data_IF_414962561972
#
_entry.id   IF_414962561972
#
_cell.length_a   1.000
_cell.length_b   1.000
_cell.length_c   1.000
_cell.angle_alpha   90.00
_cell.angle_beta   90.00
_cell.angle_gamma   90.00
#
_symmetry.space_group_name_H-M   'P 1'
#
loop_
_entity.id
_entity.type
_entity.pdbx_description
1 polymer ?
2 non-polymer ?
3 non-polymer ?
4 water ?
#
# COMPACT_ATOMS: atom_id res chain seq x y z
N UNK A 1 13.28 1.50 -8.56
CA UNK A 1 11.98 0.84 -8.76
C UNK A 1 10.84 1.82 -8.56
N UNK A 2 9.79 1.67 -9.37
CA UNK A 2 8.61 2.53 -9.28
C UNK A 2 7.53 1.84 -8.44
N UNK A 3 7.15 2.50 -7.35
CA UNK A 3 6.18 1.97 -6.37
C UNK A 3 4.88 2.77 -6.42
N UNK A 4 3.75 2.08 -6.50
CA UNK A 4 2.44 2.73 -6.53
C UNK A 4 1.69 2.45 -5.22
N UNK A 5 1.20 3.49 -4.55
CA UNK A 5 0.46 3.36 -3.27
C UNK A 5 -1.01 3.76 -3.46
N UNK A 6 -1.90 2.78 -3.30
CA UNK A 6 -3.34 2.94 -3.48
C UNK A 6 -4.10 2.50 -2.21
N UNK A 7 -5.42 2.70 -2.21
CA UNK A 7 -6.27 2.46 -1.05
C UNK A 7 -7.33 3.55 -0.90
N UNK A 8 -8.40 3.28 -0.14
CA UNK A 8 -9.48 4.27 0.04
C UNK A 8 -8.99 5.57 0.69
N UNK A 9 -9.74 6.64 0.48
CA UNK A 9 -9.54 7.88 1.24
C UNK A 9 -9.56 7.58 2.74
N UNK A 10 -8.70 8.27 3.49
CA UNK A 10 -8.55 8.17 4.95
C UNK A 10 -7.82 6.91 5.46
N UNK A 11 -7.29 6.08 4.56
CA UNK A 11 -6.62 4.82 4.97
C UNK A 11 -5.28 5.06 5.64
N UNK A 12 -4.62 6.15 5.23
CA UNK A 12 -3.35 6.56 5.80
C UNK A 12 -2.14 6.52 4.87
N UNK A 13 -2.39 6.61 3.57
CA UNK A 13 -1.34 6.54 2.55
C UNK A 13 -0.27 7.63 2.69
N UNK A 14 -0.70 8.88 2.85
CA UNK A 14 0.24 9.99 2.91
C UNK A 14 1.01 9.99 4.24
N UNK A 15 0.33 9.62 5.32
CA UNK A 15 0.97 9.49 6.62
C UNK A 15 2.08 8.44 6.59
N UNK A 16 1.85 7.30 5.92
CA UNK A 16 2.88 6.27 5.80
C UNK A 16 4.09 6.82 5.04
N UNK A 17 3.83 7.52 3.94
CA UNK A 17 4.93 8.04 3.14
C UNK A 17 5.78 9.05 3.93
N UNK A 18 5.13 9.94 4.67
CA UNK A 18 5.87 10.93 5.48
C UNK A 18 6.61 10.27 6.65
N UNK A 19 6.01 9.23 7.23
CA UNK A 19 6.68 8.45 8.26
C UNK A 19 7.96 7.79 7.72
N UNK A 20 7.89 7.26 6.49
CA UNK A 20 9.07 6.67 5.85
C UNK A 20 10.12 7.73 5.56
N UNK A 21 9.65 8.96 5.35
CA UNK A 21 10.52 10.09 5.01
C UNK A 21 10.99 10.86 6.25
N UNK A 22 10.65 10.34 7.43
CA UNK A 22 11.04 10.94 8.70
C UNK A 22 10.54 12.36 8.87
N UNK A 23 9.35 12.68 8.37
CA UNK A 23 8.87 14.06 8.43
C UNK A 23 7.57 14.15 9.23
N UNK A 24 7.03 15.37 9.33
CA UNK A 24 5.97 15.70 10.28
C UNK A 24 4.59 15.38 9.70
N UNK A 25 3.84 14.55 10.43
CA UNK A 25 2.51 14.15 10.00
C UNK A 25 1.39 15.03 10.57
N UNK A 26 1.71 15.96 11.47
CA UNK A 26 0.71 16.87 12.05
C UNK A 26 -0.07 17.64 10.98
N UNK A 27 0.61 17.97 9.89
CA UNK A 27 0.09 18.94 8.93
C UNK A 27 -0.43 18.32 7.63
N UNK A 28 -0.80 17.05 7.68
CA UNK A 28 -1.28 16.35 6.48
C UNK A 28 -2.77 16.63 6.21
N UNK A 29 -3.08 16.94 4.96
CA UNK A 29 -4.45 17.17 4.53
C UNK A 29 -4.81 16.17 3.42
N UNK A 30 -6.11 15.94 3.17
CA UNK A 30 -6.50 15.04 2.09
C UNK A 30 -5.83 15.38 0.76
N UNK A 31 -5.40 14.35 0.04
CA UNK A 31 -4.64 14.54 -1.19
C UNK A 31 -5.56 14.74 -2.40
N UNK A 32 -5.51 15.95 -2.97
CA UNK A 32 -6.37 16.31 -4.09
C UNK A 32 -5.95 15.65 -5.41
N UNK A 33 -4.65 15.49 -5.60
CA UNK A 33 -4.12 14.85 -6.79
C UNK A 33 -3.26 13.68 -6.39
N UNK A 34 -1.94 13.87 -6.43
CA UNK A 34 -1.02 12.85 -5.95
C UNK A 34 0.29 13.43 -5.44
N UNK A 35 1.04 12.62 -4.70
CA UNK A 35 2.36 13.00 -4.20
C UNK A 35 3.45 12.10 -4.76
N UNK A 36 4.64 12.67 -4.99
CA UNK A 36 5.81 11.87 -5.35
C UNK A 36 6.94 12.10 -4.33
N UNK A 37 7.59 11.02 -3.92
CA UNK A 37 8.76 11.10 -3.03
C UNK A 37 9.84 10.11 -3.48
N UNK A 38 11.08 10.57 -3.58
CA UNK A 38 12.21 9.69 -3.85
C UNK A 38 12.89 9.30 -2.55
N UNK A 39 13.17 8.01 -2.38
CA UNK A 39 13.71 7.47 -1.14
C UNK A 39 14.86 6.50 -1.43
N UNK A 40 16.02 6.71 -0.82
CA UNK A 40 17.13 5.76 -1.01
C UNK A 40 17.45 4.97 0.26
N UNK A 41 17.23 3.66 0.22
CA UNK A 41 17.49 2.79 1.37
C UNK A 41 18.07 1.43 0.95
N UNK A 42 19.11 0.99 1.67
CA UNK A 42 19.68 -0.35 1.52
C UNK A 42 20.14 -0.67 0.10
N UNK A 43 20.70 0.32 -0.59
CA UNK A 43 21.20 0.12 -1.94
C UNK A 43 20.13 0.19 -3.00
N UNK A 44 18.96 0.71 -2.63
CA UNK A 44 17.83 0.78 -3.55
C UNK A 44 17.35 2.21 -3.77
N UNK A 45 16.96 2.51 -5.00
CA UNK A 45 16.38 3.81 -5.32
C UNK A 45 14.88 3.65 -5.58
N UNK A 46 14.06 4.10 -4.63
CA UNK A 46 12.61 4.00 -4.78
C UNK A 46 11.99 5.33 -5.18
N UNK A 47 11.16 5.30 -6.21
CA UNK A 47 10.35 6.44 -6.59
C UNK A 47 8.89 6.10 -6.28
N UNK A 48 8.31 6.79 -5.30
CA UNK A 48 7.01 6.39 -4.75
C UNK A 48 5.90 7.38 -5.11
N UNK A 49 4.83 6.84 -5.70
CA UNK A 49 3.66 7.60 -6.11
C UNK A 49 2.47 7.32 -5.17
N UNK A 50 2.02 8.33 -4.43
CA UNK A 50 0.90 8.25 -3.48
C UNK A 50 -0.34 8.97 -4.07
N UNK A 51 -1.33 8.21 -4.54
CA UNK A 51 -2.47 8.79 -5.27
C UNK A 51 -3.67 9.01 -4.34
N UNK A 52 -4.35 10.15 -4.47
CA UNK A 52 -5.51 10.43 -3.64
C UNK A 52 -6.62 9.39 -3.83
N UNK A 53 -7.32 9.05 -2.75
CA UNK A 53 -8.29 7.96 -2.79
C UNK A 53 -9.78 8.29 -2.77
N UNK A 54 -10.14 9.58 -2.72
CA UNK A 54 -11.56 9.95 -2.77
C UNK A 54 -12.19 9.42 -4.05
N UNK A 55 -13.44 8.96 -3.98
CA UNK A 55 -14.07 8.29 -5.12
C UNK A 55 -14.10 9.14 -6.38
N UNK A 56 -14.21 10.46 -6.21
CA UNK A 56 -14.34 11.38 -7.34
C UNK A 56 -13.10 11.40 -8.23
N UNK A 57 -11.94 11.11 -7.64
CA UNK A 57 -10.69 11.13 -8.39
C UNK A 57 -10.12 9.73 -8.54
N UNK A 58 -10.85 8.74 -8.04
CA UNK A 58 -10.42 7.35 -8.14
C UNK A 58 -10.26 6.82 -9.59
N UNK A 59 -11.09 7.29 -10.55
CA UNK A 59 -10.82 6.85 -11.93
C UNK A 59 -9.42 7.18 -12.45
N UNK A 60 -8.76 8.19 -11.88
CA UNK A 60 -7.41 8.56 -12.31
C UNK A 60 -6.33 7.52 -11.96
N UNK A 61 -6.63 6.59 -11.06
CA UNK A 61 -5.66 5.57 -10.66
C UNK A 61 -5.03 4.85 -11.86
N UNK A 62 -5.83 4.59 -12.88
CA UNK A 62 -5.39 3.79 -14.02
C UNK A 62 -4.32 4.49 -14.87
N UNK A 63 -4.21 5.81 -14.73
CA UNK A 63 -3.15 6.57 -15.42
C UNK A 63 -1.75 6.09 -15.06
N UNK A 64 -1.61 5.49 -13.88
CA UNK A 64 -0.29 5.22 -13.33
C UNK A 64 0.06 3.73 -13.28
N UNK A 65 -0.72 2.91 -13.97
CA UNK A 65 -0.49 1.46 -13.96
C UNK A 65 0.75 1.05 -14.77
N UNK A 66 1.07 1.81 -15.81
CA UNK A 66 2.21 1.49 -16.68
C UNK A 66 3.55 1.59 -15.94
N UNK A 67 4.43 0.62 -16.18
CA UNK A 67 5.77 0.60 -15.59
C UNK A 67 5.75 0.61 -14.06
N UNK A 68 4.79 -0.09 -13.48
CA UNK A 68 4.74 -0.26 -12.03
C UNK A 68 5.53 -1.50 -11.65
N UNK A 69 6.43 -1.38 -10.69
CA UNK A 69 7.23 -2.52 -10.26
C UNK A 69 6.68 -3.21 -8.99
N UNK A 70 5.93 -2.47 -8.16
CA UNK A 70 5.28 -3.04 -6.96
C UNK A 70 4.08 -2.18 -6.57
N UNK A 71 3.05 -2.84 -6.01
CA UNK A 71 1.81 -2.20 -5.55
C UNK A 71 1.70 -2.31 -4.03
N UNK A 72 1.56 -1.18 -3.35
CA UNK A 72 1.23 -1.13 -1.90
C UNK A 72 -0.24 -0.72 -1.76
N UNK A 73 -1.05 -1.55 -1.10
CA UNK A 73 -2.48 -1.25 -0.89
C UNK A 73 -2.69 -1.05 0.61
N UNK A 74 -3.17 0.12 1.02
CA UNK A 74 -3.32 0.49 2.42
C UNK A 74 -4.79 0.39 2.84
N UNK A 75 -5.04 -0.20 4.01
CA UNK A 75 -6.41 -0.28 4.54
C UNK A 75 -6.46 0.17 6.02
N UNK A 76 -7.51 0.93 6.36
CA UNK A 76 -7.79 1.33 7.74
C UNK A 76 -8.36 0.12 8.49
N UNK A 77 -7.54 -0.48 9.36
CA UNK A 77 -7.94 -1.71 10.06
C UNK A 77 -9.05 -1.49 11.09
N UNK A 78 -9.29 -0.23 11.48
CA UNK A 78 -10.26 0.06 12.53
C UNK A 78 -11.59 0.55 11.96
N UNK A 79 -11.67 0.71 10.64
CA UNK A 79 -12.90 1.18 10.00
C UNK A 79 -13.63 0.03 9.27
N UNK A 80 -14.39 -0.75 10.02
CA UNK A 80 -15.04 -1.94 9.46
C UNK A 80 -16.22 -1.60 8.54
N UNK A 81 -16.75 -0.39 8.66
CA UNK A 81 -17.84 0.05 7.79
C UNK A 81 -17.41 0.20 6.33
N UNK A 82 -16.10 0.23 6.08
CA UNK A 82 -15.57 0.46 4.74
C UNK A 82 -14.84 -0.77 4.16
N UNK A 83 -14.87 -1.90 4.86
CA UNK A 83 -14.21 -3.12 4.37
C UNK A 83 -14.74 -3.62 3.00
N UNK A 84 -16.07 -3.61 2.81
CA UNK A 84 -16.65 -4.07 1.55
C UNK A 84 -16.18 -3.23 0.36
N UNK A 85 -16.04 -1.92 0.59
CA UNK A 85 -15.56 -0.98 -0.43
C UNK A 85 -14.07 -1.24 -0.73
N UNK A 86 -13.28 -1.48 0.32
CA UNK A 86 -11.85 -1.74 0.13
C UNK A 86 -11.62 -3.08 -0.64
N UNK A 87 -12.42 -4.12 -0.33
CA UNK A 87 -12.30 -5.37 -1.09
C UNK A 87 -12.71 -5.23 -2.56
N UNK A 88 -13.77 -4.47 -2.82
CA UNK A 88 -14.23 -4.26 -4.20
C UNK A 88 -13.12 -3.59 -5.02
N UNK A 89 -12.52 -2.53 -4.48
CA UNK A 89 -11.47 -1.83 -5.24
C UNK A 89 -10.21 -2.69 -5.44
N UNK A 90 -9.80 -3.47 -4.43
CA UNK A 90 -8.62 -4.33 -4.62
C UNK A 90 -8.87 -5.44 -5.65
N UNK A 91 -10.04 -6.08 -5.62
CA UNK A 91 -10.32 -7.16 -6.57
C UNK A 91 -10.33 -6.61 -8.01
N UNK A 92 -10.83 -5.39 -8.20
CA UNK A 92 -10.77 -4.76 -9.53
C UNK A 92 -9.32 -4.54 -9.97
N UNK A 93 -8.46 -4.07 -9.06
CA UNK A 93 -7.05 -3.84 -9.39
C UNK A 93 -6.36 -5.12 -9.86
N UNK A 94 -6.61 -6.21 -9.15
CA UNK A 94 -5.94 -7.48 -9.46
C UNK A 94 -6.41 -8.12 -10.79
N UNK A 95 -7.51 -7.62 -11.36
CA UNK A 95 -7.96 -8.09 -12.68
C UNK A 95 -7.41 -7.25 -13.84
N UNK A 96 -6.66 -6.19 -13.53
CA UNK A 96 -6.10 -5.33 -14.57
C UNK A 96 -4.94 -5.99 -15.31
N UNK A 97 -5.01 -6.01 -16.64
CA UNK A 97 -3.97 -6.66 -17.44
C UNK A 97 -2.62 -5.98 -17.26
N UNK A 98 -2.62 -4.66 -17.09
CA UNK A 98 -1.38 -3.92 -16.93
C UNK A 98 -0.66 -4.22 -15.61
N UNK A 99 -1.35 -4.87 -14.67
CA UNK A 99 -0.75 -5.17 -13.38
C UNK A 99 -0.45 -6.67 -13.21
N UNK A 100 -0.48 -7.42 -14.32
CA UNK A 100 -0.18 -8.84 -14.30
C UNK A 100 1.18 -9.13 -13.66
N UNK A 101 1.17 -9.99 -12.64
CA UNK A 101 2.39 -10.42 -11.96
C UNK A 101 3.06 -9.46 -10.98
N UNK A 102 2.54 -8.23 -10.86
CA UNK A 102 3.15 -7.22 -9.99
C UNK A 102 3.00 -7.57 -8.48
N UNK A 103 4.12 -7.62 -7.73
CA UNK A 103 4.02 -7.95 -6.28
C UNK A 103 3.10 -7.00 -5.48
N UNK A 104 2.34 -7.58 -4.55
CA UNK A 104 1.35 -6.86 -3.74
C UNK A 104 1.72 -6.90 -2.25
N UNK A 105 1.97 -5.72 -1.66
CA UNK A 105 2.09 -5.54 -0.19
C UNK A 105 0.82 -4.87 0.36
N UNK A 106 0.09 -5.56 1.24
CA UNK A 106 -1.06 -4.97 1.92
C UNK A 106 -0.62 -4.46 3.33
N UNK A 107 -0.75 -3.16 3.58
CA UNK A 107 -0.51 -2.58 4.91
C UNK A 107 -1.84 -2.49 5.67
N UNK A 108 -2.00 -3.30 6.72
CA UNK A 108 -3.17 -3.22 7.60
C UNK A 108 -2.89 -2.14 8.69
N UNK A 109 -3.27 -0.89 8.39
CA UNK A 109 -2.81 0.30 9.13
C UNK A 109 -3.69 0.66 10.35
N UNK A 110 -3.17 1.55 11.21
CA UNK A 110 -3.89 2.07 12.40
C UNK A 110 -4.12 1.02 13.47
N UNK A 111 -3.13 0.15 13.68
CA UNK A 111 -3.22 -0.90 14.71
C UNK A 111 -3.23 -0.31 16.13
N UNK A 112 -2.89 0.97 16.24
CA UNK A 112 -2.86 1.67 17.53
C UNK A 112 -4.26 2.01 18.04
N UNK A 113 -5.26 1.97 17.16
CA UNK A 113 -6.63 2.33 17.54
C UNK A 113 -7.41 1.15 18.14
N UNK A 114 -8.29 1.47 19.09
CA UNK A 114 -9.17 0.48 19.70
C UNK A 114 -10.09 -0.15 18.65
N UNK A 115 -10.16 -1.48 18.63
CA UNK A 115 -11.03 -2.18 17.71
C UNK A 115 -10.42 -2.48 16.35
N UNK A 116 -9.13 -2.19 16.19
CA UNK A 116 -8.42 -2.53 14.96
C UNK A 116 -8.45 -4.04 14.71
N UNK A 117 -8.82 -4.46 13.50
CA UNK A 117 -8.82 -5.88 13.16
C UNK A 117 -7.40 -6.38 12.93
N UNK A 118 -7.17 -7.64 13.31
CA UNK A 118 -5.87 -8.28 13.11
C UNK A 118 -5.61 -8.56 11.63
N UNK A 119 -4.33 -8.70 11.29
CA UNK A 119 -3.93 -9.01 9.90
C UNK A 119 -4.63 -10.26 9.34
N UNK A 120 -4.78 -11.31 10.15
CA UNK A 120 -5.38 -12.54 9.63
C UNK A 120 -6.88 -12.35 9.26
N UNK A 121 -7.59 -11.52 10.02
CA UNK A 121 -8.97 -11.19 9.73
C UNK A 121 -9.08 -10.38 8.43
N UNK A 122 -8.19 -9.39 8.27
CA UNK A 122 -8.15 -8.58 7.06
C UNK A 122 -7.82 -9.45 5.84
N UNK A 123 -6.87 -10.37 5.99
CA UNK A 123 -6.53 -11.29 4.90
C UNK A 123 -7.71 -12.16 4.45
N UNK A 124 -8.51 -12.59 5.42
CA UNK A 124 -9.68 -13.40 5.13
C UNK A 124 -10.71 -12.60 4.33
N UNK A 125 -10.98 -11.37 4.78
CA UNK A 125 -11.97 -10.52 4.10
C UNK A 125 -11.55 -10.19 2.66
N UNK A 126 -10.25 -9.96 2.44
CA UNK A 126 -9.74 -9.62 1.11
C UNK A 126 -9.49 -10.87 0.24
N UNK A 127 -9.67 -12.06 0.81
CA UNK A 127 -9.44 -13.35 0.12
C UNK A 127 -8.02 -13.48 -0.46
N UNK A 128 -7.01 -13.04 0.29
CA UNK A 128 -5.64 -13.03 -0.23
C UNK A 128 -5.14 -14.46 -0.54
N UNK A 129 -5.61 -15.48 0.21
CA UNK A 129 -5.03 -16.82 0.01
C UNK A 129 -5.42 -17.47 -1.34
N UNK A 130 -6.40 -16.89 -2.03
CA UNK A 130 -6.80 -17.37 -3.37
C UNK A 130 -5.97 -16.81 -4.55
N UNK A 131 -5.07 -15.86 -4.27
CA UNK A 131 -4.20 -15.28 -5.29
C UNK A 131 -3.24 -16.35 -5.84
N UNK A 132 -3.10 -16.42 -7.17
CA UNK A 132 -2.19 -17.38 -7.81
C UNK A 132 -1.21 -16.71 -8.79
N UNK A 133 -1.40 -15.43 -9.08
CA UNK A 133 -0.75 -14.80 -10.22
C UNK A 133 0.37 -13.80 -9.90
N UNK A 134 0.75 -13.71 -8.63
CA UNK A 134 1.74 -12.73 -8.17
C UNK A 134 2.21 -13.07 -6.76
N UNK A 135 3.43 -12.61 -6.38
CA UNK A 135 3.82 -12.67 -4.95
C UNK A 135 3.00 -11.69 -4.10
N UNK A 136 2.71 -12.04 -2.84
CA UNK A 136 1.96 -11.13 -1.97
C UNK A 136 2.34 -11.30 -0.50
N UNK A 137 2.04 -10.26 0.30
CA UNK A 137 2.35 -10.20 1.74
C UNK A 137 1.36 -9.28 2.43
N UNK A 138 0.86 -9.64 3.62
CA UNK A 138 0.14 -8.68 4.46
C UNK A 138 0.98 -8.35 5.72
N UNK A 139 1.01 -7.07 6.08
CA UNK A 139 1.78 -6.58 7.24
C UNK A 139 0.97 -5.61 8.10
N UNK A 140 0.76 -5.95 9.38
CA UNK A 140 0.14 -5.02 10.34
C UNK A 140 1.06 -3.84 10.63
N UNK A 141 0.51 -2.64 10.74
CA UNK A 141 1.33 -1.45 11.03
C UNK A 141 0.58 -0.30 11.69
N UNK A 142 1.35 0.66 12.20
CA UNK A 142 0.84 1.94 12.69
C UNK A 142 1.75 3.06 12.20
N UNK A 143 1.23 3.88 11.30
CA UNK A 143 2.02 4.97 10.74
C UNK A 143 2.29 6.05 11.77
N UNK A 144 1.41 6.16 12.76
CA UNK A 144 1.55 7.21 13.77
C UNK A 144 2.69 6.85 14.71
N UNK A 145 3.03 5.56 14.76
CA UNK A 145 3.90 5.05 15.79
C UNK A 145 5.09 4.32 15.22
N UNK A 146 5.05 4.06 13.91
CA UNK A 146 6.25 3.68 13.17
C UNK A 146 6.43 2.19 13.02
N UNK A 147 5.65 1.44 13.79
CA UNK A 147 5.76 0.00 13.84
C UNK A 147 5.25 -0.64 12.55
N UNK A 148 5.95 -1.69 12.12
CA UNK A 148 5.54 -2.49 10.99
C UNK A 148 6.02 -2.01 9.63
N UNK A 149 6.37 -0.73 9.52
CA UNK A 149 6.71 -0.15 8.22
C UNK A 149 8.01 -0.73 7.65
N UNK A 150 9.04 -0.85 8.49
CA UNK A 150 10.32 -1.39 8.06
C UNK A 150 10.21 -2.81 7.53
N UNK A 151 9.43 -3.63 8.23
CA UNK A 151 9.21 -5.03 7.87
C UNK A 151 8.53 -5.19 6.50
N UNK A 152 7.53 -4.35 6.27
CA UNK A 152 6.85 -4.34 4.99
C UNK A 152 7.77 -3.96 3.84
N UNK A 153 8.52 -2.87 4.01
CA UNK A 153 9.40 -2.40 2.94
C UNK A 153 10.52 -3.42 2.65
N UNK A 154 11.02 -4.13 3.66
CA UNK A 154 12.01 -5.18 3.42
C UNK A 154 11.50 -6.36 2.56
N UNK A 155 10.26 -6.80 2.79
CA UNK A 155 9.64 -7.82 1.93
C UNK A 155 9.56 -7.30 0.49
N UNK A 156 9.09 -6.07 0.33
CA UNK A 156 8.89 -5.51 -1.01
C UNK A 156 10.22 -5.42 -1.77
N UNK A 157 11.27 -5.00 -1.08
CA UNK A 157 12.58 -4.89 -1.73
C UNK A 157 13.10 -6.24 -2.24
N UNK A 158 12.86 -7.31 -1.49
CA UNK A 158 13.28 -8.64 -1.90
C UNK A 158 12.63 -9.05 -3.21
N UNK A 159 11.39 -8.61 -3.44
CA UNK A 159 10.68 -9.02 -4.66
C UNK A 159 11.17 -8.29 -5.91
N UNK A 160 11.61 -7.04 -5.76
CA UNK A 160 11.95 -6.19 -6.91
C UNK A 160 13.45 -6.13 -7.22
N UNK A 161 14.27 -6.66 -6.32
CA UNK A 161 15.72 -6.62 -6.51
C UNK A 161 16.21 -7.56 -7.60
N UNK A 162 17.25 -7.13 -8.31
CA UNK A 162 18.03 -8.05 -9.12
C UNK A 162 18.76 -8.98 -8.16
N UNK A 163 18.39 -10.26 -8.14
CA UNK A 163 18.97 -11.17 -7.16
C UNK A 163 20.11 -11.98 -7.76
N UNK A 164 21.22 -12.07 -7.03
CA UNK A 164 22.36 -12.87 -7.49
C UNK A 164 22.33 -14.26 -6.85
N UNK A 165 22.61 -15.28 -7.66
CA UNK A 165 22.63 -16.66 -7.19
C UNK A 165 23.96 -17.33 -7.52
N UNK A 166 24.23 -18.45 -6.85
CA UNK A 166 25.44 -19.22 -7.12
C UNK A 166 25.10 -20.59 -7.71
X LIG B 1 -6.39 10.55 0.95
X LIG B 1 -5.26 11.55 0.73
X LIG B 1 -7.77 11.14 0.83
X LIG B 1 -6.13 9.44 -0.07
X LIG B 1 -6.21 9.92 2.39
X LIG B 1 -4.90 9.17 2.95
X LIG B 1 -3.68 9.80 2.38
X LIG B 1 -5.03 7.67 2.74
X LIG B 1 -4.86 9.35 4.49
X LIG B 1 -4.04 10.34 5.41
X LIG B 1 -4.42 11.73 5.04
X LIG B 1 -2.61 9.97 5.40
X LIG B 1 -4.51 10.06 6.89
X LIG B 1 -5.88 10.14 7.22
X LIG B 1 -6.06 10.37 8.72
X LIG B 1 -5.71 9.17 9.46
X LIG B 1 -5.21 11.48 9.33
X LIG B 1 -5.94 12.16 10.35
X LIG B 1 -4.03 10.72 9.93
X LIG B 1 -3.42 11.42 11.00
X LIG B 1 -4.72 9.45 10.43
X LIG B 1 -3.82 8.30 10.56
X LIG B 1 -2.97 7.80 9.59
X LIG B 1 -2.29 6.76 9.99
X LIG B 1 -2.71 6.54 11.29
X LIG B 1 -2.32 5.55 12.22
X LIG B 1 -1.49 4.63 12.09
X LIG B 1 -3.00 5.68 13.44
X LIG B 1 -3.93 6.65 13.70
X LIG B 1 -4.47 6.62 14.93
X LIG B 1 -4.31 7.59 12.84
X LIG B 1 -3.66 7.48 11.65
X LIG C 1 -3.30 11.39 1.16
#
# INVERSE_FOLDING_TARGET
>A
ARILVLGLDNAGKTTILKALSEEDITTITPTQGFNIKSLSRDGFNLKIWDIGGQKSIRPYWRNYFDQTDALIYVIDSADSKRLSESEFELTELLQEEKMTGVPLLVFANKQDLVGALAADEIASTLDLTSIRDRPWQIQACSAKQGTGLKEGMEWMMKQVKLEHHHHHH
>B hetero
1 GNP PG O1G O2G O3G N3B PB O1B O2B O3A PA O1A O2A O5' C5' C4' O4' C3' O3' C2' O2' C1' N9 C8 N7 C5 C6 O6 N1 C2 N2 N3 C4
>C hetero
1 MG MG
#
